data_IF_794330288840
#
_entry.id   IF_794330288840
#
_cell.length_a   1.000
_cell.length_b   1.000
_cell.length_c   1.000
_cell.angle_alpha   90.00
_cell.angle_beta   90.00
_cell.angle_gamma   90.00
#
_symmetry.space_group_name_H-M   'P 1'
#
loop_
_entity.id
_entity.type
_entity.pdbx_description
1 polymer ?
#
# COMPACT_ATOMS: atom_id res chain seq x y z
N UNK A 1 -5.88 -13.82 -13.84
CA UNK A 1 -4.93 -12.79 -13.31
C UNK A 1 -4.65 -12.88 -12.06
N UNK A 2 -5.31 -13.12 -10.99
CA UNK A 2 -5.35 -12.70 -9.80
C UNK A 2 -4.00 -13.77 -8.91
N UNK A 3 -3.55 -14.78 -9.58
CA UNK A 3 -2.35 -15.86 -9.18
C UNK A 3 -1.04 -15.51 -9.41
N UNK A 4 -0.78 -14.39 -10.62
CA UNK A 4 -0.03 -13.43 -10.81
C UNK A 4 0.13 -11.88 -10.14
N UNK A 5 -0.88 -11.62 -9.65
CA UNK A 5 -0.88 -10.26 -8.68
C UNK A 5 -0.64 -10.69 -7.24
N UNK A 6 -0.93 -12.15 -6.55
CA UNK A 6 -0.24 -12.41 -5.20
C UNK A 6 1.48 -12.65 -5.23
N UNK A 7 1.83 -13.47 -6.24
CA UNK A 7 2.89 -13.37 -6.45
C UNK A 7 3.35 -12.55 -6.79
N UNK A 8 3.63 -11.27 -7.61
CA UNK A 8 3.75 -9.92 -8.00
C UNK A 8 4.00 -9.12 -6.26
N UNK A 9 2.83 -8.86 -6.07
CA UNK A 9 3.09 -8.73 -4.55
C UNK A 9 3.82 -8.93 -3.58
N UNK A 10 3.94 -10.19 -3.34
CA UNK A 10 4.73 -10.79 -2.42
C UNK A 10 6.35 -10.46 -2.91
N UNK A 11 6.88 -10.24 -3.99
CA UNK A 11 8.05 -10.02 -4.60
C UNK A 11 7.97 -8.74 -4.31
N UNK A 12 7.25 -8.13 -4.68
CA UNK A 12 7.65 -6.18 -4.15
C UNK A 12 7.91 -6.00 -2.42
N UNK A 13 6.80 -6.52 -1.69
CA UNK A 13 7.19 -6.50 -0.60
C UNK A 13 8.08 -7.41 0.21
N UNK A 14 8.68 -7.83 -0.47
CA UNK A 14 10.80 -8.50 -0.21
C UNK A 14 11.90 -7.00 -0.27
N UNK A 15 11.34 -6.06 -0.88
CA UNK A 15 11.92 -4.57 -1.81
C UNK A 15 11.23 -3.49 -0.67
N UNK A 16 10.42 -3.77 -0.14
CA UNK A 16 9.56 -2.65 0.38
C UNK A 16 10.70 -2.61 2.13
N UNK A 17 10.59 -1.55 2.57
CA UNK A 17 10.92 -1.09 3.70
C UNK A 17 9.31 -1.49 4.79
N UNK A 18 10.29 -0.77 6.27
CA UNK A 18 9.17 -0.12 7.04
C UNK A 18 8.52 0.78 7.63
N UNK A 19 8.14 1.22 8.36
CA UNK A 19 7.79 2.89 8.56
C UNK A 19 8.42 3.44 8.20
N UNK A 20 8.09 4.90 7.77
CA UNK A 20 8.64 6.23 7.19
C UNK A 20 8.06 7.19 7.45
N UNK A 21 8.67 7.75 8.25
CA UNK A 21 7.69 9.32 8.55
C UNK A 21 8.81 10.53 8.64
N UNK A 22 9.15 10.94 7.22
CA UNK A 22 9.38 12.15 6.76
C UNK A 22 9.30 13.07 6.38
N UNK A 23 9.20 14.23 7.62
CA UNK A 23 8.61 15.49 6.91
C UNK A 23 9.26 16.18 6.09
N UNK A 24 9.95 16.27 5.24
CA UNK A 24 10.54 16.70 3.91
C UNK A 24 9.92 15.29 3.09
N UNK A 25 9.35 14.81 3.27
CA UNK A 25 8.92 14.06 2.05
C UNK A 25 7.39 14.04 1.55
N UNK A 26 7.04 14.52 0.65
CA UNK A 26 5.94 14.96 0.14
C UNK A 26 3.98 13.95 0.22
N UNK A 27 5.66 13.10 0.23
CA UNK A 27 4.37 11.87 0.04
C UNK A 27 4.02 11.64 1.83
N UNK A 28 4.72 11.93 2.67
CA UNK A 28 3.84 11.78 4.17
C UNK A 28 4.39 10.38 4.89
N UNK A 29 3.78 9.67 6.07
CA UNK A 29 3.60 8.60 6.57
C UNK A 29 3.50 7.29 5.63
N UNK A 30 4.33 6.23 5.98
CA UNK A 30 4.43 5.46 4.59
C UNK A 30 4.56 4.11 5.36
N UNK A 31 4.16 3.33 5.35
CA UNK A 31 4.12 1.25 6.22
C UNK A 31 4.52 0.44 4.53
N UNK A 32 5.64 -0.01 4.36
CA UNK A 32 5.08 -1.00 3.46
C UNK A 32 5.28 -0.68 2.05
N UNK A 33 5.31 0.67 1.46
CA UNK A 33 5.13 1.14 0.13
C UNK A 33 3.86 1.92 0.16
N UNK A 34 2.74 1.59 1.42
CA UNK A 34 1.81 2.35 1.52
C UNK A 34 1.20 4.09 2.42
N UNK A 35 1.11 4.64 1.18
CA UNK A 35 1.79 5.97 2.00
C UNK A 35 -0.11 6.43 2.94
N UNK A 36 -0.18 7.48 3.87
CA UNK A 36 -1.38 7.53 4.65
C UNK A 36 -2.37 7.60 3.71
N UNK A 37 -2.25 8.71 2.86
CA UNK A 37 -3.80 9.11 1.74
C UNK A 37 -4.20 8.09 1.12
N UNK A 38 -3.12 6.97 0.17
CA UNK A 38 -3.87 6.20 -0.30
C UNK A 38 -4.63 5.05 0.55
N UNK A 39 -3.98 4.98 1.85
CA UNK A 39 -4.90 4.13 2.75
C UNK A 39 -5.95 4.69 3.17
N UNK A 40 -6.01 5.85 3.39
CA UNK A 40 -7.17 6.72 3.75
C UNK A 40 -7.84 6.03 2.62
N UNK A 41 -7.76 6.55 0.89
CA UNK A 41 -8.49 6.26 -0.13
C UNK A 41 -9.08 4.98 0.32
N UNK A 42 -8.39 4.01 0.31
CA UNK A 42 -9.09 2.84 -0.15
C UNK A 42 -9.30 1.56 1.03
N UNK A 43 -8.87 2.08 2.38
CA UNK A 43 -9.54 1.29 3.40
C UNK A 43 -10.03 1.84 4.56
N UNK A 44 -9.11 2.68 5.09
CA UNK A 44 -10.40 3.64 6.62
C UNK A 44 -10.05 5.47 6.03
N UNK A 45 -11.09 5.78 5.34
CA UNK A 45 -10.92 7.50 5.21
C UNK A 45 -10.05 8.39 6.59
N UNK A 46 -10.67 7.73 7.45
CA UNK A 46 -10.12 9.02 8.98
C UNK A 46 -8.72 7.61 9.44
N UNK A 47 -8.29 7.15 8.86
CA UNK A 47 -6.88 6.84 9.46
C UNK A 47 -5.70 7.54 9.39
N UNK A 48 -5.25 7.06 10.96
CA UNK A 48 -4.21 7.71 11.45
C UNK A 48 -3.27 7.09 11.34
N UNK A 49 -1.70 7.79 11.61
CA UNK A 49 -0.44 7.31 11.47
C UNK A 49 -0.40 6.11 12.18
N UNK A 50 -0.87 6.07 13.63
CA UNK A 50 -1.46 4.58 13.99
C UNK A 50 -2.26 3.52 13.53
N UNK A 51 -2.99 3.94 12.90
CA UNK A 51 -3.46 2.84 12.21
C UNK A 51 -2.78 2.31 10.78
N UNK A 52 -2.29 3.44 10.22
CA UNK A 52 -1.39 2.49 9.49
C UNK A 52 -0.17 2.21 9.66
N UNK A 53 0.53 2.01 10.89
CA UNK A 53 1.38 1.18 11.91
C UNK A 53 0.60 -0.28 11.31
N UNK A 54 0.19 -0.49 11.70
CA UNK A 54 -0.69 -1.55 12.36
C UNK A 54 -1.81 -2.05 10.90
N UNK A 55 -1.26 -1.88 9.92
CA UNK A 55 -1.83 -2.21 8.64
C UNK A 55 -1.87 -3.44 8.00
N UNK A 56 -2.80 -4.11 7.62
CA UNK A 56 -2.45 -5.96 7.67
C UNK A 56 -1.90 -6.25 6.42
N UNK A 57 -2.00 -7.39 5.92
CA UNK A 57 -1.32 -7.62 5.21
C UNK A 57 -2.76 -7.73 3.15
N UNK A 58 -4.13 -7.93 4.10
CA UNK A 58 -5.06 -7.74 3.29
C UNK A 58 -5.22 -6.66 3.00
N UNK A 59 -5.28 -5.62 3.98
CA UNK A 59 -5.30 -4.16 3.63
C UNK A 59 -4.39 -3.39 3.01
N UNK A 60 -3.05 -3.60 2.51
CA UNK A 60 -1.79 -3.42 2.23
C UNK A 60 -2.28 -4.23 0.97
N UNK A 61 -2.53 -5.46 0.12
CA UNK A 61 -2.89 -5.98 -1.08
C UNK A 61 -4.18 -5.45 -1.41
N UNK A 62 -4.89 -4.76 -1.03
CA UNK A 62 -5.87 -4.13 -1.50
C UNK A 62 -5.92 -1.79 -1.84
N UNK A 63 -4.71 -1.87 -0.85
CA UNK A 63 -4.34 -0.59 -0.92
C UNK A 63 -3.44 -0.63 -2.56
N UNK A 64 -2.50 -2.25 -2.72
CA UNK A 64 -1.73 -3.00 -4.07
C UNK A 64 -2.54 -3.06 -5.17
N UNK A 65 -4.00 -3.59 -4.96
CA UNK A 65 -4.62 -3.90 -6.25
C UNK A 65 -5.37 -2.67 -7.03
N UNK A 66 -5.91 -1.90 -5.94
CA UNK A 66 -6.62 -0.92 -6.73
C UNK A 66 -6.13 0.71 -6.92
N UNK A 67 -4.51 0.81 -6.27
CA UNK A 67 -4.22 1.99 -6.85
C UNK A 67 -2.52 1.82 -7.90
N UNK A 68 -2.27 0.41 -7.86
CA UNK A 68 -0.84 -0.32 -9.00
C UNK A 68 -1.34 -1.25 -9.83
N UNK A 69 -2.43 -1.91 -9.48
CA UNK A 69 -2.59 -3.45 -10.11
C UNK A 69 -3.53 -3.08 -11.06
N UNK A 70 -4.58 -2.29 -10.95
CA UNK A 70 -5.86 -2.37 -11.42
C UNK A 70 -5.61 -0.74 -12.47
N UNK A 71 -5.42 0.38 -11.82
CA UNK A 71 -4.81 1.85 -12.47
C UNK A 71 -3.83 1.46 -14.03
N UNK A 72 -3.00 0.38 -14.00
CA UNK A 72 -1.69 -0.16 -14.86
C UNK A 72 -2.33 -0.92 -15.86
N UNK A 73 -3.87 -1.44 -15.99
CA UNK A 73 -4.59 -2.85 -16.84
C UNK A 73 -3.78 -3.78 -16.54
N UNK A 74 -2.64 -4.05 -15.47
CA UNK A 74 -2.82 -5.35 -15.22
C UNK A 74 -3.60 -6.55 -15.37
N UNK A 75 -4.45 -6.09 -16.08
CA UNK A 75 -5.49 -7.50 -16.29
C UNK A 75 -5.76 -7.17 -17.85
N UNK A 76 -4.93 -7.11 -18.76
CA UNK A 76 -5.26 -7.75 -20.20
C UNK A 76 -3.67 -8.87 -20.17
#
# INVERSE_FOLDING_TARGET
MDRNFQRALALTLKSEGGWSDNSADPGGATMKGVTLANFRRYVKANATKADLRKITDEQIATVYRRFYWDAVAGAE
#
